data_IF_962686356000
#
_entry.id   IF_962686356000
#
_cell.length_a   1.000
_cell.length_b   1.000
_cell.length_c   1.000
_cell.angle_alpha   90.00
_cell.angle_beta   90.00
_cell.angle_gamma   90.00
#
_symmetry.space_group_name_H-M   'P 1'
#
loop_
_entity.id
_entity.type
_entity.pdbx_description
1 polymer ?
#
# COMPACT_ATOMS: atom_id res chain seq x y z
N UNK A 1 -22.26 -13.24 0.25
CA UNK A 1 -20.95 -12.49 0.24
C UNK A 1 -21.18 -10.78 -0.16
N UNK A 2 -20.74 -10.33 1.03
CA UNK A 2 -21.53 -9.05 1.49
C UNK A 2 -20.43 -7.98 0.94
N UNK A 3 -20.88 -6.74 1.03
CA UNK A 3 -20.35 -5.89 0.01
C UNK A 3 -19.04 -5.44 0.57
N UNK A 4 -17.20 -5.56 0.28
CA UNK A 4 -16.21 -5.17 0.81
C UNK A 4 -16.79 -3.44 -0.14
N UNK A 5 -16.99 -2.62 0.87
CA UNK A 5 -16.70 -1.24 0.50
C UNK A 5 -15.13 -1.10 -0.25
N UNK A 6 -15.08 -1.03 -1.63
CA UNK A 6 -13.85 -1.09 -2.13
C UNK A 6 -13.34 0.42 -2.15
N UNK A 7 -12.93 0.98 -1.22
CA UNK A 7 -12.11 2.24 -1.39
C UNK A 7 -11.71 2.60 -2.66
N UNK A 8 -12.46 2.78 -3.84
CA UNK A 8 -12.08 3.45 -5.20
C UNK A 8 -11.06 4.67 -5.40
N UNK A 9 -10.28 5.43 -4.57
CA UNK A 9 -9.97 7.11 -4.87
C UNK A 9 -9.06 7.28 -3.58
N UNK A 10 -8.88 6.70 -2.77
CA UNK A 10 -7.87 6.95 -1.79
C UNK A 10 -7.40 5.86 -0.72
N UNK A 11 -7.21 4.24 -1.37
CA UNK A 11 -6.90 3.73 -0.59
C UNK A 11 -5.44 3.86 0.19
N UNK A 12 -5.38 3.57 1.31
CA UNK A 12 -3.83 3.62 2.25
C UNK A 12 -3.10 2.18 2.55
N UNK A 13 -2.47 1.99 2.40
CA UNK A 13 -1.93 0.85 2.07
C UNK A 13 -0.98 0.92 4.03
N UNK A 14 -0.64 -0.80 3.97
CA UNK A 14 0.08 -0.65 5.39
C UNK A 14 0.95 -2.17 4.90
N UNK A 15 2.29 -1.83 4.70
CA UNK A 15 3.06 -2.64 4.44
C UNK A 15 3.54 -3.57 5.60
N UNK A 16 3.32 -5.06 5.66
CA UNK A 16 4.21 -5.57 7.11
C UNK A 16 5.00 -6.86 6.32
N UNK A 17 5.88 -7.36 7.10
CA UNK A 17 7.11 -8.40 6.67
C UNK A 17 7.15 -9.11 8.13
N UNK A 18 6.87 -10.44 7.93
CA UNK A 18 6.61 -11.89 8.67
C UNK A 18 8.31 -12.64 8.20
N UNK A 19 9.39 -11.84 8.11
CA UNK A 19 10.53 -13.05 7.77
C UNK A 19 11.03 -13.07 6.70
N UNK A 20 10.53 -12.29 5.11
CA UNK A 20 10.35 -12.24 4.17
C UNK A 20 12.18 -12.37 3.97
N UNK A 21 12.72 -12.30 2.52
CA UNK A 21 13.89 -11.87 2.04
C UNK A 21 14.13 -10.71 1.42
N UNK A 22 13.75 -9.34 2.24
CA UNK A 22 13.24 -8.35 1.56
C UNK A 22 13.34 -8.52 0.17
N UNK A 23 13.20 -8.74 -1.06
CA UNK A 23 12.84 -8.81 -2.29
C UNK A 23 11.35 -7.80 -2.65
N UNK A 24 10.15 -8.70 -1.88
CA UNK A 24 9.28 -8.09 -2.31
C UNK A 24 9.02 -6.10 -1.89
N UNK A 25 9.89 -6.08 -0.30
CA UNK A 25 10.01 -4.96 0.11
C UNK A 25 10.31 -3.79 -0.24
N UNK A 26 11.72 -4.27 -1.36
CA UNK A 26 12.39 -3.06 -2.20
C UNK A 26 11.63 -3.42 -3.63
N UNK A 27 10.89 -4.17 -3.97
CA UNK A 27 9.46 -3.70 -5.04
C UNK A 27 8.63 -3.16 -4.42
N UNK A 28 7.73 -3.16 -3.28
CA UNK A 28 7.03 -2.26 -2.46
C UNK A 28 7.60 -0.73 -2.27
N UNK A 29 8.70 -0.21 -2.28
CA UNK A 29 9.57 0.67 -1.97
C UNK A 29 9.98 1.39 -3.25
N UNK A 30 10.17 0.43 -4.17
CA UNK A 30 10.56 1.22 -5.60
C UNK A 30 9.03 1.37 -6.48
N UNK A 31 7.80 0.59 -6.19
CA UNK A 31 6.70 1.55 -6.63
C UNK A 31 6.11 2.58 -5.85
N UNK A 32 6.79 3.10 -5.15
CA UNK A 32 6.29 4.31 -4.64
C UNK A 32 7.00 5.48 -4.71
N UNK A 33 8.13 5.31 -6.01
CA UNK A 33 8.89 5.74 -6.70
C UNK A 33 7.95 6.76 -7.64
N UNK A 34 8.54 7.68 -8.21
CA UNK A 34 8.47 8.43 -9.23
C UNK A 34 8.15 7.86 -10.59
N UNK A 35 9.01 6.37 -11.15
CA UNK A 35 8.95 5.98 -12.04
C UNK A 35 7.25 5.44 -11.96
N UNK A 36 6.66 4.56 -11.21
CA UNK A 36 5.74 3.47 -11.03
C UNK A 36 4.50 4.84 -10.64
N UNK A 37 4.87 5.85 -9.47
CA UNK A 37 3.81 6.84 -8.84
C UNK A 37 2.37 6.27 -8.60
N UNK A 38 2.21 5.39 -7.34
CA UNK A 38 0.91 5.11 -7.23
C UNK A 38 -0.28 6.10 -6.76
N UNK A 39 0.09 6.98 -6.50
CA UNK A 39 0.36 8.47 -5.56
C UNK A 39 -0.96 9.38 -6.88
N UNK A 40 -0.61 9.01 -7.57
CA UNK A 40 -1.94 9.74 -8.35
C UNK A 40 -3.11 9.20 -8.59
N UNK A 41 -3.00 7.78 -8.13
CA UNK A 41 -4.14 7.45 -7.95
C UNK A 41 -4.83 7.11 -6.17
N UNK A 42 -4.25 7.98 -5.76
CA UNK A 42 -4.45 8.44 -4.24
C UNK A 42 -4.29 7.36 -2.76
N UNK A 43 -3.08 6.46 -3.44
CA UNK A 43 -2.60 5.75 -2.61
C UNK A 43 -1.26 6.02 -1.57
N UNK A 44 -1.06 5.46 -0.73
CA UNK A 44 -0.53 6.33 0.15
C UNK A 44 -0.14 5.02 1.35
N UNK A 45 1.34 5.12 1.83
CA UNK A 45 2.03 4.37 2.71
C UNK A 45 1.88 4.89 4.26
N UNK A 46 0.73 4.01 4.80
CA UNK A 46 0.20 3.99 6.12
C UNK A 46 1.29 4.02 7.56
N UNK A 47 1.77 5.44 7.57
CA UNK A 47 2.86 4.96 9.12
C UNK A 47 2.26 3.93 10.25
N UNK A 48 0.98 3.74 10.97
CA UNK A 48 0.71 2.82 11.47
C UNK A 48 -1.05 2.38 10.46
N UNK A 49 -1.10 0.53 11.46
CA UNK A 49 -2.05 -0.37 10.74
C UNK A 49 -3.61 0.55 11.24
N UNK A 50 -3.15 1.20 12.55
CA UNK A 50 -4.63 1.97 12.77
C UNK A 50 -5.32 2.95 11.90
N UNK A 51 -4.02 3.16 10.46
CA UNK A 51 -5.05 4.45 9.46
C UNK A 51 -4.55 3.68 8.38
N UNK A 52 -4.50 2.32 8.50
CA UNK A 52 -4.66 2.01 7.12
C UNK A 52 -5.76 1.16 6.31
N UNK A 53 -5.92 1.07 5.04
CA UNK A 53 -7.31 0.34 4.54
C UNK A 53 -6.76 -0.95 4.01
N UNK A 54 -5.84 -1.42 3.37
CA UNK A 54 -5.46 -2.72 3.39
C UNK A 54 -4.18 -2.87 3.09
#
# INVERSE_FOLDING_TARGET
MERVKIIKYSPWLVHFNTGACNGCDIEVLASITPHYDPERFGVRLAPSVRHGDV
#
